data_IF_021232236656
#
_entry.id   IF_021232236656
#
_cell.length_a   1.000
_cell.length_b   1.000
_cell.length_c   1.000
_cell.angle_alpha   90.00
_cell.angle_beta   90.00
_cell.angle_gamma   90.00
#
_symmetry.space_group_name_H-M   'P 1'
#
loop_
_entity.id
_entity.type
_entity.pdbx_description
1 polymer ?
#
# COMPACT_ATOMS: atom_id res chain seq x y z
N UNK A 1 -21.19 12.97 3.13
CA UNK A 1 -20.83 13.85 3.76
C UNK A 1 -19.38 14.23 3.98
N UNK A 2 -18.22 14.48 3.05
CA UNK A 2 -17.00 14.59 2.85
C UNK A 2 -16.57 15.57 3.48
N UNK A 3 -16.07 15.41 4.89
CA UNK A 3 -15.01 16.30 6.07
C UNK A 3 -14.10 16.70 4.79
N UNK A 4 -14.35 18.11 4.93
CA UNK A 4 -13.04 19.03 4.18
C UNK A 4 -11.76 18.62 5.53
N UNK A 5 -10.85 17.92 5.28
CA UNK A 5 -9.45 17.64 6.01
C UNK A 5 -8.79 19.14 5.69
N UNK A 6 -8.44 19.61 6.60
CA UNK A 6 -7.28 20.55 6.06
C UNK A 6 -6.06 19.75 5.83
N UNK A 7 -5.56 19.76 4.64
CA UNK A 7 -4.36 19.26 4.13
C UNK A 7 -2.85 20.43 4.76
N UNK A 8 -2.74 20.25 5.71
CA UNK A 8 -1.37 21.22 5.75
C UNK A 8 0.18 20.35 5.56
N UNK A 9 0.58 20.80 4.82
CA UNK A 9 1.79 19.62 4.25
C UNK A 9 3.03 19.62 5.56
N UNK A 10 3.16 18.15 5.83
CA UNK A 10 4.41 18.03 7.03
C UNK A 10 5.56 18.63 6.92
N UNK A 11 6.09 19.48 7.12
CA UNK A 11 7.24 20.27 6.78
C UNK A 11 8.46 19.10 6.62
N UNK A 12 8.59 18.53 7.57
CA UNK A 12 9.65 17.18 8.24
C UNK A 12 9.30 16.15 7.36
N UNK A 13 8.23 16.29 6.53
CA UNK A 13 8.23 14.86 6.29
C UNK A 13 8.70 13.96 5.40
N UNK A 14 10.17 14.23 4.94
CA UNK A 14 10.80 13.75 4.08
C UNK A 14 12.11 12.81 5.39
N UNK A 15 12.59 13.21 6.20
CA UNK A 15 13.06 13.74 7.26
C UNK A 15 12.88 14.17 8.43
N UNK A 16 11.75 13.26 9.72
CA UNK A 16 11.36 13.63 10.48
C UNK A 16 12.43 13.76 11.60
N UNK A 17 13.36 13.12 11.55
CA UNK A 17 14.00 12.55 12.84
C UNK A 17 15.13 14.12 12.94
N UNK A 18 15.69 14.79 11.40
CA UNK A 18 16.79 15.67 11.49
C UNK A 18 16.18 16.93 12.13
N UNK A 19 17.16 17.15 13.03
CA UNK A 19 17.19 18.73 13.86
C UNK A 19 17.20 19.85 12.14
N UNK A 20 16.88 20.74 12.62
CA UNK A 20 16.90 21.78 12.07
C UNK A 20 17.73 22.95 12.29
N UNK A 21 18.52 24.25 11.05
CA UNK A 21 19.37 24.92 11.58
C UNK A 21 18.15 26.07 11.43
N UNK A 22 17.42 25.80 11.58
CA UNK A 22 16.59 26.93 12.69
C UNK A 22 16.39 26.56 13.70
N UNK A 23 16.66 27.15 14.91
CA UNK A 23 16.44 26.36 16.49
C UNK A 23 15.05 26.51 16.95
N UNK A 24 14.97 25.80 17.62
CA UNK A 24 13.62 25.05 17.68
C UNK A 24 12.86 24.30 16.60
N UNK A 25 13.27 24.33 15.67
CA UNK A 25 12.68 22.99 14.60
C UNK A 25 12.93 21.70 14.64
N UNK A 26 12.70 20.85 13.71
CA UNK A 26 12.64 19.91 13.52
C UNK A 26 12.83 18.68 14.21
N UNK A 27 13.94 17.06 14.53
CA UNK A 27 13.41 16.01 15.06
C UNK A 27 15.01 16.17 16.03
N UNK A 28 15.12 15.46 16.92
CA UNK A 28 16.18 15.35 18.27
C UNK A 28 17.59 14.66 17.42
N UNK A 29 17.43 14.20 15.96
CA UNK A 29 18.63 13.81 15.95
C UNK A 29 19.88 15.04 15.23
N UNK A 30 21.25 14.29 15.23
CA UNK A 30 21.96 14.95 15.09
C UNK A 30 22.05 15.68 13.51
N UNK A 31 22.22 16.85 13.15
CA UNK A 31 22.27 17.66 11.46
C UNK A 31 23.73 16.60 10.97
N UNK A 32 23.18 16.14 10.12
CA UNK A 32 24.92 16.08 8.98
C UNK A 32 24.93 16.64 8.06
N UNK A 33 23.90 17.82 8.50
CA UNK A 33 23.81 19.06 7.16
C UNK A 33 23.11 20.07 7.52
N UNK A 34 24.57 20.97 8.10
CA UNK A 34 24.08 22.51 9.25
C UNK A 34 23.55 23.32 8.27
N UNK A 35 22.64 23.05 7.00
CA UNK A 35 22.30 23.96 5.80
C UNK A 35 20.90 23.73 5.84
N UNK A 36 21.06 22.41 6.50
CA UNK A 36 19.20 22.09 6.54
C UNK A 36 18.34 22.20 7.01
N UNK A 37 16.89 23.03 6.62
CA UNK A 37 16.05 23.40 7.49
C UNK A 37 14.64 23.32 6.94
N UNK A 38 14.37 22.53 6.32
CA UNK A 38 12.96 21.87 6.46
C UNK A 38 13.41 21.11 4.93
N UNK A 39 12.34 19.93 4.76
CA UNK A 39 12.16 19.04 3.53
C UNK A 39 10.52 18.36 3.43
N UNK A 40 9.32 18.85 2.98
CA UNK A 40 8.06 18.41 2.71
C UNK A 40 7.78 17.52 2.55
N UNK A 41 6.90 16.44 2.72
CA UNK A 41 6.36 15.31 1.57
C UNK A 41 6.33 15.71 0.23
N UNK A 42 6.12 15.03 -0.63
CA UNK A 42 5.87 15.45 -2.38
C UNK A 42 4.46 14.86 -2.23
N UNK A 43 3.87 15.93 -2.58
CA UNK A 43 2.20 16.34 -2.91
C UNK A 43 2.33 16.28 -4.40
N UNK A 44 0.60 15.65 -4.12
CA UNK A 44 0.41 15.68 -5.76
C UNK A 44 -0.14 17.64 -5.87
N UNK A 45 -0.63 17.93 -7.11
CA UNK A 45 -0.65 19.45 -7.37
C UNK A 45 -1.62 19.56 -8.65
N UNK A 46 -2.58 20.43 -8.80
CA UNK A 46 -3.36 20.66 -9.96
C UNK A 46 -2.78 20.99 -11.11
N UNK A 47 -3.02 21.19 -12.36
CA UNK A 47 -2.05 21.86 -13.19
C UNK A 47 -2.19 23.51 -13.34
N UNK A 48 -1.54 24.46 -13.74
CA UNK A 48 -1.50 25.93 -13.39
C UNK A 48 -0.90 26.30 -12.52
N UNK A 49 -1.38 27.50 -12.11
CA UNK A 49 -0.95 28.52 -10.96
C UNK A 49 -1.07 27.86 -9.45
N UNK A 50 0.05 27.31 -8.84
CA UNK A 50 -0.24 26.92 -7.50
C UNK A 50 1.32 27.38 -6.52
N UNK A 51 0.38 27.88 -5.36
CA UNK A 51 1.10 28.58 -4.33
C UNK A 51 1.26 28.42 -3.12
N UNK A 52 2.73 27.47 -2.52
CA UNK A 52 2.86 27.07 -1.65
C UNK A 52 2.84 28.49 -0.88
N UNK A 53 2.51 28.27 0.75
CA UNK A 53 2.48 29.04 1.77
C UNK A 53 3.32 28.94 2.85
N UNK A 54 3.44 29.48 3.77
CA UNK A 54 4.54 28.61 4.55
C UNK A 54 4.15 30.14 5.86
N UNK A 55 4.67 29.57 7.20
CA UNK A 55 4.83 30.41 8.59
C UNK A 55 5.25 29.56 9.57
N UNK A 56 6.46 30.85 9.39
CA UNK A 56 7.40 30.34 10.71
C UNK A 56 7.05 30.94 12.42
N UNK A 57 6.51 30.47 13.14
CA UNK A 57 5.51 30.61 13.99
C UNK A 57 6.90 31.22 15.26
N UNK A 58 6.34 32.57 16.05
CA UNK A 58 7.36 33.65 16.65
C UNK A 58 8.86 33.61 16.32
N UNK A 59 8.54 33.51 14.62
CA UNK A 59 10.57 33.64 13.90
C UNK A 59 10.68 34.96 14.75
N UNK A 60 12.71 34.79 14.74
CA UNK A 60 13.43 35.43 15.48
C UNK A 60 14.65 35.45 14.94
N UNK A 61 14.91 36.68 14.04
CA UNK A 61 15.76 36.67 13.54
C UNK A 61 16.33 37.73 13.21
N UNK A 62 18.13 37.99 13.58
CA UNK A 62 18.74 39.34 13.27
C UNK A 62 19.35 39.16 12.01
N UNK A 63 20.36 37.89 11.99
CA UNK A 63 20.76 37.56 10.29
C UNK A 63 20.59 36.20 9.64
N UNK A 64 20.76 36.28 8.21
CA UNK A 64 20.46 34.38 7.87
C UNK A 64 20.15 34.42 6.64
N UNK A 65 19.91 34.04 5.23
CA UNK A 65 19.11 34.42 3.91
C UNK A 65 18.76 32.34 4.15
N UNK A 66 17.57 32.58 4.10
CA UNK A 66 17.09 31.02 3.74
C UNK A 66 16.61 30.96 2.05
N UNK A 67 17.23 29.53 1.10
CA UNK A 67 17.09 29.42 -0.12
C UNK A 67 15.85 28.32 0.19
N UNK A 68 14.59 28.76 -0.54
CA UNK A 68 13.45 27.56 -0.56
C UNK A 68 13.15 26.77 -1.96
N UNK A 69 13.35 26.03 -1.84
CA UNK A 69 13.46 25.27 -3.82
C UNK A 69 11.96 24.35 -3.83
N UNK A 70 11.13 24.73 -4.65
CA UNK A 70 10.18 23.72 -4.87
C UNK A 70 10.90 22.43 -5.78
N UNK A 71 10.63 21.51 -5.52
CA UNK A 71 11.24 20.55 -6.17
C UNK A 71 9.92 19.48 -7.10
N UNK A 72 10.47 19.41 -8.30
CA UNK A 72 9.38 18.46 -9.18
C UNK A 72 10.03 17.31 -9.16
N UNK A 73 9.11 16.27 -9.51
CA UNK A 73 9.65 14.82 -9.32
C UNK A 73 8.53 14.12 -10.54
N UNK A 74 8.53 13.80 -11.37
CA UNK A 74 7.84 13.32 -12.92
C UNK A 74 7.36 11.70 -12.00
N UNK A 75 6.19 11.80 -12.38
CA UNK A 75 5.51 10.55 -11.89
C UNK A 75 6.15 9.25 -12.16
N UNK A 76 6.76 8.10 -11.85
CA UNK A 76 7.31 7.08 -12.23
C UNK A 76 8.88 7.50 -12.31
N UNK A 77 9.30 8.97 -11.45
CA UNK A 77 10.66 9.13 -11.40
C UNK A 77 11.33 9.65 -9.66
N UNK A 78 12.12 8.85 -9.96
CA UNK A 78 12.79 8.72 -8.44
C UNK A 78 13.58 10.07 -8.10
N UNK A 79 14.00 10.67 -9.31
CA UNK A 79 14.83 11.59 -9.84
C UNK A 79 13.85 12.80 -9.80
N UNK A 80 14.45 14.13 -8.78
CA UNK A 80 13.28 15.25 -8.97
C UNK A 80 14.45 16.47 -9.43
N UNK A 81 13.65 17.48 -10.07
CA UNK A 81 14.40 18.68 -10.42
C UNK A 81 14.07 19.84 -9.84
N UNK A 82 14.43 21.21 -9.64
CA UNK A 82 13.86 22.31 -9.27
C UNK A 82 12.87 23.03 -10.47
N UNK A 83 11.87 23.57 -10.34
CA UNK A 83 10.67 23.84 -10.45
C UNK A 83 10.88 25.16 -10.56
N UNK A 84 11.03 25.77 -9.03
CA UNK A 84 11.36 26.72 -8.27
C UNK A 84 12.28 27.01 -7.59
N UNK A 85 12.93 28.66 -7.56
CA UNK A 85 13.82 29.00 -6.63
C UNK A 85 13.03 30.30 -5.88
N UNK A 86 13.42 30.46 -4.64
CA UNK A 86 13.25 31.80 -4.16
C UNK A 86 14.22 31.98 -3.10
N UNK A 87 14.68 32.77 -2.29
CA UNK A 87 15.73 33.20 -1.38
C UNK A 87 14.89 34.37 -0.40
N UNK A 88 15.20 33.78 0.52
CA UNK A 88 14.68 35.04 1.71
C UNK A 88 15.44 35.48 2.62
N UNK A 89 15.49 36.80 3.05
CA UNK A 89 15.89 36.87 3.97
C UNK A 89 15.21 36.37 5.22
N UNK A 90 15.81 36.35 6.39
CA UNK A 90 14.55 35.71 8.05
C UNK A 90 14.50 36.84 8.26
N UNK A 91 15.33 38.19 8.27
CA UNK A 91 14.64 39.23 8.98
C UNK A 91 13.52 40.18 8.02
N UNK A 92 13.61 39.76 7.43
CA UNK A 92 12.41 40.38 6.40
C UNK A 92 11.14 39.30 6.69
N UNK A 93 11.51 38.51 6.43
CA UNK A 93 10.45 37.05 7.14
C UNK A 93 9.71 37.31 8.45
N UNK A 94 10.77 37.62 9.29
CA UNK A 94 10.66 37.96 10.87
C UNK A 94 9.62 38.71 10.81
N UNK A 95 9.32 40.30 10.28
CA UNK A 95 8.99 41.34 9.98
C UNK A 95 7.38 40.76 9.27
N UNK A 96 7.45 39.94 8.45
CA UNK A 96 5.97 39.68 7.85
C UNK A 96 5.28 38.57 8.95
N UNK A 97 5.38 38.01 10.50
CA UNK A 97 4.97 37.66 11.31
C UNK A 97 5.27 36.03 10.22
N UNK A 98 6.20 35.90 10.45
CA UNK A 98 7.41 34.30 9.94
C UNK A 98 6.89 34.01 8.35
N UNK A 99 5.75 34.90 7.08
CA UNK A 99 4.71 34.39 6.85
C UNK A 99 6.03 34.44 5.28
N UNK A 100 5.62 33.15 4.00
CA UNK A 100 6.13 33.68 3.30
C UNK A 100 5.38 33.05 1.95
N UNK A 101 5.49 33.12 0.64
CA UNK A 101 5.05 32.44 -0.65
C UNK A 101 5.82 32.23 -1.90
N UNK A 102 5.26 31.10 -2.46
CA UNK A 102 6.17 30.95 -3.60
C UNK A 102 5.43 29.97 -4.57
N UNK A 103 5.10 30.75 -5.53
CA UNK A 103 4.14 30.46 -6.88
C UNK A 103 4.81 29.60 -8.06
N UNK A 104 4.59 29.03 -8.33
CA UNK A 104 5.23 28.22 -9.53
C UNK A 104 3.61 27.56 -10.73
N UNK A 105 4.05 27.83 -12.33
CA UNK A 105 2.91 27.49 -13.01
C UNK A 105 3.51 25.50 -12.95
N UNK A 106 2.45 24.65 -12.37
CA UNK A 106 2.58 23.32 -12.24
C UNK A 106 2.26 22.63 -13.38
N UNK A 107 2.73 21.56 -13.79
CA UNK A 107 2.71 20.69 -14.79
C UNK A 107 1.79 19.27 -14.46
N UNK A 108 0.94 19.06 -15.14
CA UNK A 108 0.40 17.97 -14.93
C UNK A 108 1.38 16.82 -14.62
N UNK A 109 1.36 15.60 -14.05
CA UNK A 109 2.05 14.28 -14.14
C UNK A 109 3.71 14.57 -13.18
N UNK A 110 3.47 15.74 -11.99
CA UNK A 110 4.77 16.14 -11.34
C UNK A 110 3.97 15.62 -10.09
N UNK A 111 5.09 15.38 -8.92
CA UNK A 111 4.77 15.80 -7.76
C UNK A 111 5.11 16.47 -7.57
N UNK A 112 5.21 17.52 -6.44
CA UNK A 112 5.75 18.51 -5.59
C UNK A 112 6.17 18.62 -4.21
N UNK A 113 7.15 18.65 -3.83
CA UNK A 113 7.99 18.65 -2.19
C UNK A 113 8.30 20.69 -2.52
N UNK A 114 8.58 20.91 -1.05
CA UNK A 114 9.37 22.23 -0.87
C UNK A 114 10.07 22.46 0.67
N UNK A 115 11.79 22.35 0.11
CA UNK A 115 12.71 22.36 0.23
C UNK A 115 13.09 23.77 1.20
N UNK A 116 13.92 24.02 2.51
CA UNK A 116 14.32 25.17 3.34
C UNK A 116 15.88 24.69 3.38
N UNK A 117 16.92 25.67 2.64
CA UNK A 117 18.20 25.53 3.36
C UNK A 117 18.87 26.88 3.05
N UNK A 118 19.22 26.69 4.34
CA UNK A 118 20.32 27.85 4.53
C UNK A 118 21.37 28.05 3.36
N UNK A 119 21.65 30.07 3.40
CA UNK A 119 22.85 30.28 2.20
C UNK A 119 24.06 30.77 3.29
N UNK A 120 23.84 31.37 4.28
CA UNK A 120 25.15 31.89 5.00
C UNK A 120 24.19 31.42 6.69
N UNK A 121 25.25 31.59 7.68
CA UNK A 121 24.92 31.47 9.12
C UNK A 121 23.88 32.37 9.55
N UNK A 122 22.63 31.92 10.39
CA UNK A 122 21.99 32.62 10.80
C UNK A 122 21.65 32.41 12.60
N UNK A 123 20.70 33.56 12.96
CA UNK A 123 20.35 33.54 14.23
C UNK A 123 19.04 33.30 14.43
N UNK A 124 18.58 32.11 13.66
CA UNK A 124 16.91 32.27 13.42
C UNK A 124 16.55 31.26 14.49
N UNK A 125 15.55 31.14 15.48
CA UNK A 125 14.65 30.77 16.11
C UNK A 125 13.34 30.76 15.92
N UNK A 126 12.68 29.50 16.08
CA UNK A 126 11.15 29.69 15.49
C UNK A 126 10.35 28.56 16.46
N UNK A 127 9.21 28.29 16.99
CA UNK A 127 8.23 27.51 17.78
C UNK A 127 7.79 26.08 16.94
N UNK A 128 6.94 26.43 15.59
CA UNK A 128 6.62 25.89 14.73
C UNK A 128 6.90 25.94 13.81
N UNK A 129 6.70 25.38 12.69
CA UNK A 129 6.73 25.61 10.55
C UNK A 129 5.76 25.17 10.32
N UNK A 130 4.93 25.67 9.95
CA UNK A 130 3.54 25.40 8.84
C UNK A 130 3.69 25.91 7.19
N UNK A 131 2.92 25.02 6.53
CA UNK A 131 2.83 24.78 5.26
C UNK A 131 1.79 24.51 4.48
N UNK A 132 1.48 24.92 3.61
CA UNK A 132 0.03 24.95 2.73
C UNK A 132 0.02 24.79 0.83
N UNK A 133 -0.85 24.67 0.35
CA UNK A 133 -0.95 24.77 -0.63
C UNK A 133 -2.54 24.88 -1.33
N UNK A 134 -2.30 26.32 -2.20
CA UNK A 134 -3.64 27.03 -3.10
C UNK A 134 -4.29 25.78 -3.79
N UNK A 135 -3.26 24.57 -4.13
CA UNK A 135 -3.49 23.90 -5.24
C UNK A 135 -3.10 22.80 -5.35
N UNK A 136 -3.23 21.67 -4.33
CA UNK A 136 -3.97 20.60 -3.94
C UNK A 136 -4.11 19.36 -5.52
N UNK A 137 -3.56 18.75 -5.86
CA UNK A 137 -4.20 17.51 -6.42
C UNK A 137 -5.37 17.02 -6.23
N UNK A 138 -6.27 16.87 -7.10
CA UNK A 138 -7.29 15.82 -6.52
C UNK A 138 -7.47 14.69 -7.17
N UNK A 139 -6.55 14.06 -7.78
CA UNK A 139 -6.59 12.65 -8.16
C UNK A 139 -7.25 12.71 -9.41
N UNK A 140 -7.75 13.35 -10.42
CA UNK A 140 -8.85 13.37 -11.66
C UNK A 140 -7.85 13.34 -12.52
N UNK A 141 -6.33 13.22 -12.80
CA UNK A 141 -5.86 12.80 -13.91
C UNK A 141 -5.69 11.10 -13.85
N UNK A 142 -5.36 10.49 -12.65
CA UNK A 142 -5.23 9.45 -12.12
C UNK A 142 -6.81 8.58 -12.29
N UNK A 143 -7.50 9.21 -12.27
CA UNK A 143 -9.52 8.65 -12.38
C UNK A 143 -9.81 8.54 -13.63
N UNK A 144 -9.15 9.69 -14.73
CA UNK A 144 -9.21 9.13 -15.85
C UNK A 144 -8.75 8.25 -16.77
N UNK A 145 -7.36 7.92 -16.39
CA UNK A 145 -7.13 6.33 -16.58
C UNK A 145 -7.31 5.39 -16.04
N UNK A 146 -8.07 5.50 -14.32
CA UNK A 146 -8.81 4.68 -14.28
C UNK A 146 -10.02 4.32 -14.54
N UNK A 147 -10.93 5.38 -15.14
CA UNK A 147 -12.41 5.34 -15.92
C UNK A 147 -11.60 4.88 -17.36
N UNK A 148 -10.77 5.29 -17.81
CA UNK A 148 -10.58 4.31 -19.22
C UNK A 148 -10.18 2.75 -19.22
N UNK A 149 -9.38 2.23 -18.67
CA UNK A 149 -8.78 1.46 -17.85
C UNK A 149 -10.02 0.57 -17.80
N UNK A 150 -11.11 0.86 -17.02
CA UNK A 150 -12.16 0.23 -16.43
C UNK A 150 -13.17 0.30 -17.49
N UNK A 151 -12.80 0.84 -19.09
CA UNK A 151 -13.44 0.68 -19.91
C UNK A 151 -12.81 -0.51 -21.13
N UNK A 152 -11.67 -0.53 -20.70
CA UNK A 152 -10.53 -1.20 -21.78
C UNK A 152 -10.07 -2.26 -21.47
N UNK A 153 -9.13 -2.40 -20.21
CA UNK A 153 -8.45 -3.54 -19.64
C UNK A 153 -9.84 -4.54 -18.72
N UNK A 154 -10.63 -3.81 -17.96
CA UNK A 154 -11.39 -4.20 -16.84
C UNK A 154 -12.83 -4.52 -17.00
N UNK A 155 -13.29 -3.96 -18.74
CA UNK A 155 -14.68 -3.87 -18.88
C UNK A 155 -14.97 -5.47 -18.70
N UNK A 156 -16.91 -5.99 -18.42
CA UNK A 156 -17.39 -6.99 -18.65
C UNK A 156 -17.12 -7.13 -20.10
N UNK A 157 -16.35 -8.54 -20.95
CA UNK A 157 -16.17 -9.05 -21.83
C UNK A 157 -15.40 -8.42 -22.66
N UNK A 158 -14.16 -7.57 -21.73
CA UNK A 158 -12.85 -6.84 -22.68
C UNK A 158 -12.42 -7.48 -23.15
N UNK A 159 -11.35 -7.40 -24.61
CA UNK A 159 -11.11 -7.83 -25.46
C UNK A 159 -9.91 -8.46 -25.34
N UNK A 160 -8.75 -7.54 -24.33
CA UNK A 160 -7.98 -7.81 -24.13
C UNK A 160 -7.29 -9.28 -24.04
N UNK A 161 -7.25 -9.70 -24.90
CA UNK A 161 -6.60 -11.57 -25.30
C UNK A 161 -7.72 -12.17 -26.21
N UNK A 162 -8.24 -11.29 -27.03
CA UNK A 162 -8.85 -11.61 -28.49
C UNK A 162 -7.91 -11.72 -29.24
N UNK A 163 -7.13 -12.40 -29.86
CA UNK A 163 -6.31 -12.43 -31.42
C UNK A 163 -7.28 -11.14 -32.07
N UNK A 164 -6.54 -10.71 -33.23
CA UNK A 164 -7.06 -10.21 -34.24
C UNK A 164 -8.09 -11.10 -35.11
N UNK A 165 -8.30 -11.99 -34.82
CA UNK A 165 -9.47 -12.78 -35.39
C UNK A 165 -10.46 -13.26 -34.37
N UNK A 166 -10.63 -12.61 -33.28
CA UNK A 166 -12.02 -12.63 -32.19
C UNK A 166 -11.96 -13.76 -31.36
N UNK A 167 -10.75 -14.86 -31.42
CA UNK A 167 -10.77 -15.88 -30.57
C UNK A 167 -10.99 -15.35 -29.05
N UNK A 168 -11.30 -16.41 -27.66
CA UNK A 168 -11.16 -15.90 -26.82
C UNK A 168 -9.87 -15.90 -26.27
N UNK A 169 -9.35 -15.12 -25.12
CA UNK A 169 -8.22 -15.34 -23.91
C UNK A 169 -7.86 -16.58 -23.60
N UNK A 170 -6.88 -17.42 -23.60
CA UNK A 170 -6.37 -18.77 -22.81
C UNK A 170 -7.47 -18.53 -21.33
N UNK A 171 -7.34 -17.61 -20.81
CA UNK A 171 -7.92 -17.90 -19.36
C UNK A 171 -9.90 -17.60 -19.89
N UNK A 172 -10.15 -16.72 -20.32
CA UNK A 172 -11.65 -17.42 -20.91
C UNK A 172 -11.54 -18.44 -21.75
N UNK A 173 -11.03 -19.31 -21.84
CA UNK A 173 -11.43 -20.48 -22.59
C UNK A 173 -10.97 -21.75 -21.56
N UNK A 174 -10.80 -21.39 -20.29
CA UNK A 174 -10.82 -22.87 -19.08
C UNK A 174 -12.09 -21.77 -18.03
N UNK A 175 -12.67 -21.13 -18.55
CA UNK A 175 -13.56 -20.33 -17.80
C UNK A 175 -13.46 -19.36 -16.22
N UNK A 176 -11.77 -19.20 -16.26
CA UNK A 176 -11.34 -18.69 -14.75
C UNK A 176 -11.81 -17.34 -14.40
N UNK A 177 -11.99 -16.60 -15.83
CA UNK A 177 -12.80 -15.27 -15.51
C UNK A 177 -14.36 -14.51 -15.17
N UNK A 178 -14.97 -14.52 -14.22
CA UNK A 178 -15.97 -14.24 -13.70
C UNK A 178 -16.65 -12.68 -13.87
N UNK A 179 -17.63 -12.59 -14.81
CA UNK A 179 -18.23 -11.34 -14.70
C UNK A 179 -19.27 -11.33 -13.37
N UNK A 180 -19.36 -11.86 -12.81
CA UNK A 180 -20.54 -11.72 -11.19
C UNK A 180 -19.99 -10.64 -10.55
N UNK A 181 -20.80 -10.18 -9.63
CA UNK A 181 -20.14 -9.34 -8.81
C UNK A 181 -19.55 -10.04 -7.63
N UNK A 182 -17.97 -9.12 -7.26
CA UNK A 182 -17.37 -9.75 -5.84
C UNK A 182 -18.34 -9.60 -4.66
N UNK A 183 -18.12 -10.07 -4.02
CA UNK A 183 -18.83 -10.24 -2.50
C UNK A 183 -17.83 -11.18 -1.56
N UNK A 184 -18.16 -10.78 -0.51
CA UNK A 184 -17.77 -10.93 0.96
C UNK A 184 -18.42 -12.30 1.53
N UNK A 185 -19.28 -12.46 1.30
CA UNK A 185 -20.54 -13.34 1.77
C UNK A 185 -19.97 -14.91 0.70
N UNK A 186 -19.43 -14.65 -0.69
CA UNK A 186 -18.98 -15.68 -1.33
C UNK A 186 -17.69 -15.49 -2.44
N UNK A 187 -16.70 -15.47 -1.50
CA UNK A 187 -15.36 -15.05 -1.81
C UNK A 187 -14.61 -15.16 -2.86
N UNK A 188 -14.05 -14.83 -4.37
CA UNK A 188 -13.39 -15.36 -4.82
C UNK A 188 -11.83 -14.77 -5.14
N UNK A 189 -11.18 -14.84 -6.60
CA UNK A 189 -10.07 -14.47 -6.35
C UNK A 189 -10.49 -13.06 -7.33
N UNK A 190 -10.39 -11.93 -5.68
CA UNK A 190 -11.05 -10.31 -6.42
C UNK A 190 -10.83 -9.79 -6.17
N UNK A 191 -11.15 -7.98 -6.53
CA UNK A 191 -10.44 -6.63 -6.38
C UNK A 191 -11.66 -6.34 -4.82
N UNK A 192 -10.59 -5.13 -4.22
CA UNK A 192 -11.88 -4.54 -3.56
C UNK A 192 -12.66 -3.82 -3.91
N UNK A 193 -13.94 -3.67 -3.54
CA UNK A 193 -14.96 -2.77 -3.63
C UNK A 193 -15.54 -2.32 -2.65
N UNK A 194 -16.20 -0.80 -2.90
CA UNK A 194 -17.03 -0.42 -1.84
C UNK A 194 -17.85 -1.43 -1.71
N UNK A 195 -18.65 -1.82 -2.49
CA UNK A 195 -19.91 -2.70 -2.37
C UNK A 195 -19.60 -3.65 -1.52
N UNK A 196 -18.54 -4.25 -1.18
CA UNK A 196 -18.08 -5.31 -0.55
C UNK A 196 -17.90 -5.10 0.87
N UNK A 197 -17.74 -3.40 1.27
CA UNK A 197 -17.69 -3.01 2.49
C UNK A 197 -19.32 -2.52 2.87
N UNK A 198 -20.09 -2.54 2.17
CA UNK A 198 -21.67 -2.22 2.74
C UNK A 198 -22.05 -3.89 3.17
N UNK A 199 -21.70 -4.99 2.58
CA UNK A 199 -22.48 -6.37 2.77
C UNK A 199 -22.58 -6.83 4.49
N UNK A 200 -24.01 -7.02 4.88
CA UNK A 200 -23.81 -8.06 6.16
C UNK A 200 -22.61 -8.72 6.96
N UNK A 201 -22.26 -9.78 5.67
CA UNK A 201 -20.75 -10.30 5.93
C UNK A 201 -19.62 -9.63 6.30
N UNK A 202 -19.09 -8.08 5.61
CA UNK A 202 -18.25 -8.07 6.01
C UNK A 202 -18.31 -7.13 7.39
N UNK A 203 -19.35 -6.81 7.80
CA UNK A 203 -20.14 -6.26 8.95
C UNK A 203 -19.70 -7.43 10.06
N UNK A 204 -20.60 -8.56 9.85
CA UNK A 204 -20.16 -10.05 10.58
C UNK A 204 -18.84 -10.15 10.79
N UNK A 205 -17.90 -10.35 10.06
CA UNK A 205 -16.37 -10.17 10.07
C UNK A 205 -15.90 -9.08 10.50
N UNK A 206 -16.16 -7.62 11.10
CA UNK A 206 -15.77 -6.69 12.05
C UNK A 206 -15.93 -6.93 13.17
N UNK A 207 -17.44 -7.51 13.50
CA UNK A 207 -17.95 -8.13 14.65
C UNK A 207 -17.12 -8.93 15.35
N UNK A 208 -16.73 -9.95 14.37
CA UNK A 208 -15.52 -11.12 14.86
C UNK A 208 -14.67 -10.81 15.70
N UNK A 209 -14.09 -9.53 14.40
CA UNK A 209 -12.82 -8.89 14.84
C UNK A 209 -12.40 -8.22 16.04
N UNK A 210 -13.85 -7.20 16.57
CA UNK A 210 -13.98 -5.74 17.36
C UNK A 210 -13.19 -5.08 16.82
N UNK A 211 -13.51 -5.33 15.44
CA UNK A 211 -13.35 -3.76 14.35
C UNK A 211 -14.20 -2.60 14.23
N UNK A 212 -13.96 -1.52 14.66
CA UNK A 212 -14.69 -0.34 13.81
C UNK A 212 -14.67 -0.51 11.84
N UNK A 213 -15.99 0.08 11.37
CA UNK A 213 -15.49 0.45 10.30
C UNK A 213 -14.57 1.42 9.68
N UNK A 214 -13.81 0.93 8.66
CA UNK A 214 -12.93 1.66 8.30
C UNK A 214 -12.83 1.39 6.53
N UNK A 215 -12.84 2.79 5.63
CA UNK A 215 -13.36 2.00 4.27
C UNK A 215 -12.05 2.41 3.81
N UNK A 216 -10.90 1.25 4.13
CA UNK A 216 -10.15 1.33 3.95
C UNK A 216 -9.22 -0.09 2.99
N UNK A 217 -8.66 -0.09 2.23
CA UNK A 217 -8.13 -1.33 1.38
C UNK A 217 -7.49 -2.40 1.89
N UNK A 218 -6.51 -2.15 3.51
CA UNK A 218 -6.43 -3.26 3.83
C UNK A 218 -6.91 -3.52 5.18
N UNK A 219 -8.79 -2.82 5.66
CA UNK A 219 -9.22 -4.09 6.35
C UNK A 219 -10.39 -4.78 5.65
N UNK A 220 -9.90 -4.15 4.16
CA UNK A 220 -10.86 -5.38 3.18
C UNK A 220 -9.71 -6.58 2.81
N UNK A 221 -8.41 -6.09 3.10
CA UNK A 221 -7.68 -7.41 2.72
C UNK A 221 -7.93 -8.27 4.33
N UNK A 222 -7.82 -7.94 5.59
CA UNK A 222 -7.98 -8.60 6.28
C UNK A 222 -9.52 -9.60 6.42
N UNK A 223 -10.12 -8.51 6.28
CA UNK A 223 -11.67 -9.35 5.88
C UNK A 223 -11.88 -10.30 4.65
N UNK A 224 -10.82 -10.40 3.89
CA UNK A 224 -11.53 -11.00 2.83
C UNK A 224 -10.52 -12.31 2.76
N UNK A 225 -9.48 -12.48 3.74
CA UNK A 225 -8.60 -13.40 3.78
C UNK A 225 -9.46 -14.49 4.73
N UNK A 226 -9.86 -13.56 6.09
CA UNK A 226 -10.23 -14.23 6.74
C UNK A 226 -11.84 -15.08 6.17
N UNK A 227 -12.44 -14.14 5.25
CA UNK A 227 -13.68 -14.49 4.75
C UNK A 227 -13.55 -16.04 3.73
N UNK A 228 -11.92 -16.16 2.56
CA UNK A 228 -11.95 -17.15 2.00
C UNK A 228 -11.54 -18.44 2.64
N UNK A 229 -10.84 -17.98 4.11
CA UNK A 229 -10.44 -19.24 4.85
C UNK A 229 -11.45 -19.90 5.59
N UNK A 230 -12.18 -19.32 5.78
CA UNK A 230 -13.76 -19.49 6.41
C UNK A 230 -14.66 -20.71 5.64
N UNK A 231 -14.98 -19.98 4.50
CA UNK A 231 -15.80 -19.98 3.21
C UNK A 231 -15.16 -21.80 2.48
N UNK A 232 -13.69 -21.87 2.78
CA UNK A 232 -13.16 -22.83 2.40
C UNK A 232 -13.28 -24.10 3.65
N UNK A 233 -12.92 -23.55 4.37
CA UNK A 233 -13.34 -24.32 5.60
C UNK A 233 -12.09 -24.45 6.85
N UNK A 234 -11.21 -23.67 6.51
CA UNK A 234 -9.65 -24.21 7.32
C UNK A 234 -9.70 -23.46 8.58
N UNK A 235 -10.81 -22.49 8.85
CA UNK A 235 -10.17 -21.96 10.12
C UNK A 235 -11.28 -23.16 11.25
N UNK A 236 -10.48 -24.39 11.76
CA UNK A 236 -10.73 -25.03 12.65
C UNK A 236 -9.95 -25.81 13.52
N UNK A 237 -10.06 -26.21 14.52
CA UNK A 237 -9.30 -26.84 15.49
C UNK A 237 -8.31 -27.49 15.00
N UNK A 238 -6.96 -27.66 15.45
CA UNK A 238 -6.09 -28.71 14.87
C UNK A 238 -5.79 -28.07 13.22
N UNK A 239 -6.32 -27.49 12.63
CA UNK A 239 -5.56 -26.92 10.99
C UNK A 239 -4.48 -26.25 11.13
N UNK A 240 -3.58 -26.59 10.48
CA UNK A 240 -2.28 -25.94 10.23
C UNK A 240 -1.86 -24.46 9.47
N UNK A 241 -1.56 -23.45 9.69
CA UNK A 241 -1.53 -22.05 9.29
C UNK A 241 -0.23 -21.87 9.03
N UNK A 242 0.15 -21.71 7.67
CA UNK A 242 1.38 -20.68 7.58
C UNK A 242 1.65 -19.10 7.00
N UNK A 243 1.75 -18.46 7.73
CA UNK A 243 1.63 -16.83 7.46
C UNK A 243 3.08 -16.34 6.63
N UNK A 244 2.94 -15.89 5.88
CA UNK A 244 3.91 -14.65 5.17
C UNK A 244 4.10 -13.14 5.36
N UNK A 245 5.04 -12.80 5.79
CA UNK A 245 5.34 -11.31 6.10
C UNK A 245 4.47 -10.75 7.00
N UNK A 246 3.87 -11.49 8.25
CA UNK A 246 2.95 -11.24 8.90
C UNK A 246 2.35 -10.28 9.75
N UNK A 247 3.93 -9.25 9.84
CA UNK A 247 3.68 -7.89 10.48
C UNK A 247 3.23 -7.97 12.11
N UNK A 248 2.69 -7.17 12.40
CA UNK A 248 1.72 -7.05 13.60
C UNK A 248 0.04 -7.31 13.70
N UNK A 249 0.24 -8.13 12.60
CA UNK A 249 -1.66 -8.08 12.25
C UNK A 249 -2.15 -9.03 12.98
N UNK A 250 -4.05 -8.82 12.83
CA UNK A 250 -4.94 -9.58 13.72
C UNK A 250 -4.28 -11.38 13.16
N UNK A 251 -4.58 -11.57 12.28
CA UNK A 251 -4.55 -13.14 11.75
C UNK A 251 -3.72 -14.42 12.90
N UNK A 252 -2.82 -14.22 13.11
CA UNK A 252 -2.14 -15.49 13.97
C UNK A 252 -3.10 -15.34 15.39
N UNK A 253 -3.37 -14.60 16.40
CA UNK A 253 -4.19 -14.98 17.22
C UNK A 253 -5.49 -15.03 17.11
N UNK A 254 -6.28 -14.36 15.89
CA UNK A 254 -7.85 -14.80 15.67
C UNK A 254 -7.42 -16.21 15.11
N UNK A 255 -6.49 -16.73 14.28
CA UNK A 255 -6.84 -18.37 13.81
C UNK A 255 -6.45 -19.42 15.06
N UNK A 256 -5.32 -18.51 15.89
CA UNK A 256 -5.19 -19.47 17.28
C UNK A 256 -6.45 -19.95 18.46
N UNK A 257 -7.24 -18.89 18.35
CA UNK A 257 -8.11 -18.50 19.40
C UNK A 257 -9.55 -19.82 18.85
N UNK A 258 -9.15 -19.72 17.69
CA UNK A 258 -10.04 -20.69 16.58
C UNK A 258 -9.60 -22.60 16.65
N UNK A 259 -8.76 -22.66 17.53
CA UNK A 259 -7.59 -23.86 17.82
C UNK A 259 -6.93 -24.14 16.57
N UNK A 260 -6.62 -23.06 15.71
CA UNK A 260 -5.54 -23.56 14.29
C UNK A 260 -4.20 -23.47 14.83
N UNK A 261 -3.25 -24.42 14.48
CA UNK A 261 -1.58 -24.15 14.64
C UNK A 261 -1.19 -23.32 13.98
N UNK A 262 -0.28 -22.39 14.18
CA UNK A 262 0.25 -21.58 13.35
C UNK A 262 1.51 -21.04 13.10
N UNK A 263 2.03 -21.16 12.39
CA UNK A 263 3.83 -20.58 12.21
C UNK A 263 3.48 -19.37 11.46
N UNK A 264 3.96 -18.03 11.80
CA UNK A 264 4.02 -16.95 10.90
C UNK A 264 5.72 -16.88 11.03
N UNK A 265 5.83 -15.99 9.68
CA UNK A 265 6.91 -16.00 9.37
C UNK A 265 7.03 -14.19 8.87
N UNK A 266 7.94 -13.80 9.31
CA UNK A 266 8.75 -12.31 8.63
C UNK A 266 10.00 -12.57 8.33
N UNK A 267 10.55 -11.31 7.59
CA UNK A 267 11.83 -10.80 6.83
C UNK A 267 12.89 -10.98 8.15
N UNK A 268 13.86 -12.20 8.12
CA UNK A 268 14.97 -11.45 8.67
C UNK A 268 15.76 -10.66 9.30
N UNK A 269 15.60 -10.30 10.17
CA UNK A 269 16.76 -8.65 11.16
C UNK A 269 18.10 -8.55 10.37
N UNK A 270 18.09 -7.47 9.90
CA UNK A 270 19.27 -7.19 9.20
C UNK A 270 19.06 -7.24 7.42
N UNK A 271 18.23 -7.76 7.10
CA UNK A 271 17.92 -7.42 5.38
C UNK A 271 18.22 -6.41 4.36
N UNK A 272 18.61 -6.41 3.44
CA UNK A 272 18.90 -5.05 2.92
C UNK A 272 17.38 -4.22 2.55
N UNK A 273 16.46 -5.18 2.24
CA UNK A 273 15.10 -5.01 1.37
C UNK A 273 14.23 -4.43 3.23
N UNK A 274 14.47 -4.41 4.53
CA UNK A 274 14.11 -3.83 5.53
C UNK A 274 14.03 -2.04 5.81
N UNK A 275 14.49 -1.60 4.87
CA UNK A 275 14.51 -0.19 4.92
C UNK A 275 13.29 0.49 4.69
N UNK A 276 12.77 0.18 4.26
CA UNK A 276 11.24 0.56 3.46
C UNK A 276 10.02 0.23 4.92
N UNK A 277 10.08 -0.84 5.16
CA UNK A 277 9.36 -1.32 6.31
C UNK A 277 9.55 -0.46 7.74
N UNK A 278 10.82 -0.75 8.42
CA UNK A 278 11.09 0.04 9.64
C UNK A 278 10.38 1.37 9.98
N UNK A 279 10.20 2.11 8.73
CA UNK A 279 9.78 3.12 8.72
C UNK A 279 8.14 3.12 8.94
N UNK A 280 7.28 2.01 8.76
CA UNK A 280 6.34 2.21 8.61
C UNK A 280 5.51 1.54 10.52
N UNK A 281 6.44 0.42 10.72
CA UNK A 281 5.87 -0.56 11.83
C UNK A 281 5.11 -1.28 11.32
N UNK A 282 5.52 -1.37 10.00
CA UNK A 282 4.82 -2.79 9.39
C UNK A 282 4.99 -4.38 9.29
N UNK A 283 6.68 -4.10 10.10
CA UNK A 283 7.70 -5.30 10.29
C UNK A 283 7.22 -5.89 11.60
N UNK A 284 7.43 -7.41 11.98
CA UNK A 284 7.34 -7.78 13.40
C UNK A 284 8.67 -8.79 13.11
N UNK A 285 9.57 -9.00 14.63
CA UNK A 285 10.52 -9.56 15.06
C UNK A 285 10.59 -10.09 15.89
N UNK A 286 9.49 -10.27 16.97
CA UNK A 286 8.84 -11.06 17.83
C UNK A 286 7.31 -11.84 17.80
N UNK A 287 7.20 -13.00 18.70
CA UNK A 287 5.99 -13.00 19.34
C UNK A 287 5.22 -12.22 19.73
N UNK A 288 5.69 -11.78 20.24
CA UNK A 288 4.67 -10.74 21.13
C UNK A 288 3.67 -9.72 20.37
N UNK A 289 4.14 -9.58 18.99
CA UNK A 289 3.69 -8.08 18.31
C UNK A 289 3.03 -9.26 17.61
N UNK A 290 2.74 -10.21 17.56
CA UNK A 290 1.34 -11.06 16.91
C UNK A 290 0.74 -11.48 17.62
N UNK A 291 0.66 -11.14 18.98
CA UNK A 291 -0.78 -11.28 20.14
C UNK A 291 -1.39 -9.86 20.63
N UNK A 292 -2.81 -10.39 20.06
CA UNK A 292 -4.40 -9.07 20.16
C UNK A 292 -4.43 -10.06 21.15
N UNK A 293 -4.50 -9.67 22.24
CA UNK A 293 -5.36 -10.04 23.93
C UNK A 293 -6.73 -9.55 23.65
N UNK A 294 -7.50 -9.16 22.45
CA UNK A 294 -9.10 -9.16 21.96
C UNK A 294 -9.44 -9.63 21.80
N UNK A 295 -8.60 -11.42 21.21
CA UNK A 295 -8.75 -11.88 20.30
C UNK A 295 -8.50 -13.79 20.49
N UNK A 296 -7.26 -13.43 21.20
CA UNK A 296 -6.99 -14.48 22.09
C UNK A 296 -6.55 -14.14 23.04
N UNK A 297 -6.28 -15.45 23.89
CA UNK A 297 -5.74 -14.88 25.18
C UNK A 297 -4.57 -15.42 25.24
N UNK A 298 -3.52 -15.51 26.31
CA UNK A 298 -2.39 -15.30 26.15
C UNK A 298 -1.42 -16.60 26.18
N UNK A 299 -2.32 -18.19 26.93
CA UNK A 299 -1.82 -19.07 27.20
C UNK A 299 -2.33 -20.11 25.59
N UNK A 300 -3.43 -19.71 25.25
CA UNK A 300 -4.00 -19.67 23.51
C UNK A 300 -2.96 -19.23 22.47
N UNK A 301 -2.48 -18.53 23.18
CA UNK A 301 -1.47 -17.75 22.12
C UNK A 301 0.15 -18.22 22.11
N UNK A 302 0.44 -18.43 22.94
CA UNK A 302 1.46 -19.36 23.19
C UNK A 302 1.71 -20.53 23.21
N UNK A 303 0.47 -21.25 23.37
CA UNK A 303 0.54 -22.81 22.49
C UNK A 303 0.64 -22.77 21.32
N UNK A 304 -0.30 -21.86 20.83
CA UNK A 304 -0.70 -22.05 19.34
C UNK A 304 -0.26 -21.48 18.22
N UNK A 305 0.30 -20.53 18.56
CA UNK A 305 1.21 -19.72 17.81
C UNK A 305 3.09 -19.57 17.85
N UNK A 306 3.42 -19.88 16.73
CA UNK A 306 5.16 -19.93 16.84
C UNK A 306 5.24 -18.73 15.40
N UNK A 307 6.52 -18.71 15.65
CA UNK A 307 7.22 -17.65 14.90
C UNK A 307 8.30 -18.32 14.77
N UNK A 308 8.98 -17.85 13.01
CA UNK A 308 10.09 -18.05 12.18
C UNK A 308 10.63 -17.23 11.17
N UNK A 309 11.53 -16.76 11.13
CA UNK A 309 11.97 -15.16 10.40
C UNK A 309 12.28 -16.50 9.01
N UNK A 310 11.81 -15.86 7.65
CA UNK A 310 11.76 -16.76 6.51
C UNK A 310 11.86 -15.22 5.71
N UNK A 311 13.07 -15.61 4.39
CA UNK A 311 12.94 -14.70 3.63
C UNK A 311 12.00 -15.42 2.55
N UNK A 312 11.07 -14.72 2.00
CA UNK A 312 9.63 -15.40 1.01
C UNK A 312 10.82 -15.51 -0.65
N UNK A 313 11.44 -14.78 -0.48
CA UNK A 313 12.48 -15.28 -2.22
C UNK A 313 13.78 -16.71 -1.41
N UNK A 314 13.39 -17.22 -0.52
CA UNK A 314 14.47 -18.45 -0.50
C UNK A 314 13.78 -19.16 0.55
N UNK A 315 12.42 -19.34 0.60
CA UNK A 315 11.87 -20.09 1.30
C UNK A 315 12.55 -21.65 1.65
N UNK A 316 12.59 -22.12 2.72
CA UNK A 316 13.16 -23.62 3.25
C UNK A 316 12.22 -24.35 3.29
N UNK A 317 12.72 -25.48 2.69
CA UNK A 317 12.05 -27.04 2.32
C UNK A 317 11.13 -27.66 2.86
N UNK A 318 11.60 -27.41 4.88
CA UNK A 318 11.15 -28.26 5.73
C UNK A 318 9.85 -27.32 5.86
N UNK A 319 9.56 -26.44 5.79
CA UNK A 319 8.28 -25.61 5.52
C UNK A 319 7.00 -26.44 4.42
N UNK A 320 6.49 -27.72 5.16
CA UNK A 320 5.67 -28.15 4.60
C UNK A 320 4.66 -28.72 5.28
N UNK A 321 3.15 -29.13 4.93
CA UNK A 321 1.77 -30.23 5.03
C UNK A 321 1.23 -29.27 6.20
N UNK A 322 0.98 -27.80 5.66
CA UNK A 322 0.20 -26.55 6.18
C UNK A 322 -1.28 -26.93 5.43
N UNK A 323 -2.64 -26.91 5.89
CA UNK A 323 -3.74 -26.85 5.68
C UNK A 323 -4.19 -25.51 4.99
N UNK A 324 -3.45 -24.19 4.86
CA UNK A 324 -3.63 -23.15 4.64
C UNK A 324 -2.66 -21.64 4.65
N UNK A 325 -2.32 -21.07 3.94
CA UNK A 325 -1.33 -20.16 4.17
C UNK A 325 -2.15 -18.66 3.32
N UNK A 326 -1.18 -17.86 4.23
CA UNK A 326 -2.04 -16.36 4.02
C UNK A 326 -0.54 -15.38 3.91
N UNK A 327 -0.93 -13.99 2.95
CA UNK A 327 -0.01 -12.82 2.91
C UNK A 327 -0.75 -11.59 2.67
N UNK A 328 -0.84 -10.54 3.45
CA UNK A 328 -1.39 -9.60 3.15
C UNK A 328 -0.77 -8.50 2.98
N UNK A 329 -0.60 -8.14 1.67
CA UNK A 329 -0.12 -7.22 0.43
C UNK A 329 1.76 -7.33 1.04
N UNK A 330 2.30 -8.65 0.74
CA UNK A 330 3.90 -8.87 1.36
C UNK A 330 4.35 -8.47 -0.41
N UNK A 331 3.60 -9.81 -1.03
CA UNK A 331 4.41 -10.46 -2.41
C UNK A 331 5.07 -9.13 -3.35
N UNK A 332 4.30 -7.88 -3.68
CA UNK A 332 4.81 -6.79 -4.13
C UNK A 332 5.83 -6.35 -3.69
N UNK A 333 6.69 -6.42 -2.74
CA UNK A 333 7.80 -6.06 -2.13
C UNK A 333 8.88 -7.08 -2.39
N UNK A 334 8.84 -7.84 -2.97
CA UNK A 334 9.69 -9.16 -3.24
C UNK A 334 10.83 -8.54 -4.42
N UNK A 335 10.76 -6.96 -4.69
CA UNK A 335 11.47 -7.05 -5.50
C UNK A 335 11.39 -7.10 -7.11
N UNK A 336 10.56 -7.66 -7.50
CA UNK A 336 10.12 -7.83 -9.02
C UNK A 336 8.78 -8.32 -8.92
N UNK A 337 8.55 -8.36 -10.08
CA UNK A 337 6.61 -8.96 -10.30
C UNK A 337 6.48 -10.87 -10.43
N UNK A 338 8.12 -11.14 -11.01
CA UNK A 338 8.20 -12.37 -11.33
C UNK A 338 8.72 -13.37 -10.05
N UNK A 339 9.42 -12.38 -9.00
CA UNK A 339 9.70 -12.79 -7.66
C UNK A 339 8.00 -13.07 -6.85
N UNK A 340 7.11 -12.09 -6.73
CA UNK A 340 6.20 -12.56 -6.48
C UNK A 340 5.51 -13.45 -6.96
N UNK A 341 5.49 -13.66 -8.53
CA UNK A 341 4.50 -14.65 -9.01
C UNK A 341 4.89 -15.98 -8.69
N UNK A 342 6.53 -15.87 -8.19
CA UNK A 342 7.46 -17.39 -8.43
C UNK A 342 7.14 -17.70 -6.57
N UNK A 343 6.99 -16.64 -5.50
CA UNK A 343 6.47 -16.95 -4.47
C UNK A 343 5.10 -17.45 -4.13
N UNK A 344 4.13 -16.81 -5.14
CA UNK A 344 2.82 -17.67 -5.06
C UNK A 344 2.93 -19.11 -5.05
N UNK A 345 3.60 -19.83 -6.51
CA UNK A 345 3.89 -21.12 -7.04
C UNK A 345 4.20 -21.91 -6.02
N UNK A 346 5.38 -21.44 -4.79
CA UNK A 346 6.07 -22.14 -3.68
C UNK A 346 5.42 -22.16 -2.66
N UNK A 347 4.57 -20.82 -2.69
CA UNK A 347 3.41 -20.86 -1.18
C UNK A 347 2.28 -21.93 -1.10
N UNK A 348 2.34 -22.08 -2.47
CA UNK A 348 1.30 -23.34 -3.19
C UNK A 348 1.51 -24.91 -2.81
N UNK A 349 3.24 -25.03 -2.98
CA UNK A 349 3.86 -26.09 -2.44
C UNK A 349 4.20 -26.74 -1.45
N UNK A 350 3.65 -25.77 -0.38
CA UNK A 350 3.47 -25.97 0.99
C UNK A 350 2.41 -26.24 1.76
N UNK A 351 1.40 -26.69 0.62
CA UNK A 351 0.02 -26.71 1.17
C UNK A 351 -0.68 -27.92 1.53
N UNK A 352 -0.46 -29.45 0.91
CA UNK A 352 -1.00 -30.51 1.32
C UNK A 352 -1.81 -30.65 -0.10
N UNK A 353 -2.07 -31.83 -0.48
CA UNK A 353 -3.48 -31.84 -1.21
C UNK A 353 -4.80 -31.51 -0.52
N UNK A 354 -5.69 -30.63 -1.16
CA UNK A 354 -6.64 -29.75 -0.70
C UNK A 354 -6.84 -28.69 -0.13
N UNK A 355 -5.53 -28.43 0.40
CA UNK A 355 -4.87 -26.55 1.23
C UNK A 355 -5.32 -25.54 0.99
N UNK A 356 -5.48 -24.41 1.36
CA UNK A 356 -5.39 -23.02 0.50
C UNK A 356 -4.73 -22.41 0.65
N UNK A 357 -4.16 -21.67 -0.07
CA UNK A 357 -3.21 -20.48 -0.25
C UNK A 357 -4.49 -19.41 -0.44
N UNK A 358 -4.17 -18.36 0.64
CA UNK A 358 -5.04 -16.45 0.03
C UNK A 358 -3.85 -15.55 0.03
N UNK A 359 -3.99 -14.79 -0.59
CA UNK A 359 -2.49 -13.87 -0.53
C UNK A 359 -3.68 -12.48 -1.30
N UNK A 360 -3.29 -11.41 -0.62
CA UNK A 360 -3.67 -9.93 -1.23
C UNK A 360 -2.55 -9.18 -1.96
N UNK A 361 -2.68 -8.30 -2.87
CA UNK A 361 -1.37 -7.95 -3.85
C UNK A 361 -2.05 -5.88 -3.70
N UNK A 362 -1.09 -5.37 -4.15
CA UNK A 362 -1.58 -4.55 -4.84
C UNK A 362 -1.64 -4.39 -6.64
N UNK A 363 -2.94 -4.23 -7.14
CA UNK A 363 -3.67 -4.32 -8.45
C UNK A 363 -3.24 -2.97 -9.46
N UNK A 364 -2.89 -2.70 -10.38
CA UNK A 364 -2.57 -1.75 -11.14
C UNK A 364 -3.95 -1.62 -11.92
N UNK A 365 -4.87 -0.42 -11.98
CA UNK A 365 -5.94 -0.50 -12.33
C UNK A 365 -5.82 0.88 -13.62
N UNK A 366 -4.65 1.22 -13.58
CA UNK A 366 -4.84 1.82 -15.19
C UNK A 366 -3.72 1.64 -16.51
N UNK A 367 -3.19 0.31 -16.63
CA UNK A 367 -2.56 -0.42 -17.51
C UNK A 367 -2.52 -1.74 -17.75
N UNK A 368 -2.69 -2.09 -18.15
CA UNK A 368 -2.47 -3.58 -18.75
C UNK A 368 -1.14 -3.65 -19.35
N UNK A 369 0.23 -3.06 -19.50
CA UNK A 369 1.02 -3.12 -19.86
C UNK A 369 2.30 -2.27 -19.44
N UNK A 370 2.11 -0.92 -19.30
CA UNK A 370 2.98 -0.04 -18.16
C UNK A 370 2.89 0.02 -16.90
N UNK A 371 3.81 -0.59 -16.08
CA UNK A 371 3.70 -0.86 -14.70
C UNK A 371 4.82 -0.17 -13.97
N UNK A 372 4.66 -0.20 -12.41
CA UNK A 372 6.13 -0.34 -11.46
C UNK A 372 6.82 -1.90 -11.61
N UNK A 373 7.67 -2.29 -11.59
CA UNK A 373 8.35 -3.83 -11.50
C UNK A 373 10.01 -3.35 -11.65
N UNK A 374 10.43 -4.37 -10.87
CA UNK A 374 12.06 -4.29 -10.23
C UNK A 374 11.90 -3.25 -9.37
N UNK A 375 11.47 -2.53 -8.53
CA UNK A 375 11.49 -1.49 -7.39
C UNK A 375 10.88 -1.80 -6.13
N UNK A 376 11.20 -1.39 -4.97
CA UNK A 376 10.93 -1.69 -3.41
C UNK A 376 9.12 -1.93 -3.58
N UNK A 377 8.13 -1.66 -4.26
CA UNK A 377 6.98 -2.16 -4.33
C UNK A 377 6.65 -2.26 -5.73
N UNK A 378 6.51 -3.53 -6.20
CA UNK A 378 6.17 -3.48 -7.65
C UNK A 378 4.13 -3.41 -7.70
N UNK A 379 3.65 -2.86 -8.87
CA UNK A 379 2.07 -3.33 -9.25
C UNK A 379 1.73 -4.38 -10.38
N UNK A 380 1.43 -5.25 -9.66
CA UNK A 380 0.34 -6.51 -10.70
C UNK A 380 -0.59 -6.08 -11.60
N UNK A 381 -0.13 -6.32 -12.88
CA UNK A 381 -1.21 -5.93 -13.70
C UNK A 381 -2.38 -7.42 -13.96
N UNK A 382 -3.19 -6.67 -14.74
CA UNK A 382 -4.25 -8.29 -15.16
C UNK A 382 -3.67 -9.62 -15.67
N UNK A 383 -3.17 -9.05 -16.53
CA UNK A 383 -2.06 -10.27 -17.31
C UNK A 383 -1.49 -11.01 -16.39
N UNK A 384 -0.90 -10.49 -15.01
CA UNK A 384 0.34 -11.15 -14.47
C UNK A 384 -0.65 -12.17 -13.98
N UNK A 385 -1.98 -11.61 -12.71
CA UNK A 385 -2.59 -12.67 -12.30
C UNK A 385 -3.64 -13.86 -13.13
N UNK A 386 -3.74 -13.31 -14.29
CA UNK A 386 -4.59 -14.33 -15.40
C UNK A 386 -3.53 -15.31 -15.67
N UNK A 387 -1.98 -15.11 -15.95
CA UNK A 387 -0.63 -15.78 -15.93
C UNK A 387 -0.60 -16.73 -14.95
N UNK A 388 -0.40 -16.30 -14.03
CA UNK A 388 -0.53 -17.21 -12.39
C UNK A 388 -1.09 -18.06 -12.25
N UNK A 389 -2.77 -17.56 -12.64
CA UNK A 389 -3.69 -18.72 -12.36
C UNK A 389 -3.83 -19.96 -13.67
N UNK A 390 -3.76 -19.08 -14.98
CA UNK A 390 -3.46 -20.17 -16.34
C UNK A 390 -1.90 -21.27 -15.51
N UNK A 391 -1.00 -20.89 -15.00
CA UNK A 391 0.09 -21.36 -14.51
C UNK A 391 0.04 -22.98 -13.53
N UNK A 392 -0.93 -22.15 -12.10
CA UNK A 392 -1.61 -22.73 -11.61
C UNK A 392 -2.35 -23.84 -11.56
N UNK A 393 -3.28 -23.68 -12.74
CA UNK A 393 -4.40 -24.57 -12.94
C UNK A 393 -4.01 -25.38 -14.13
N UNK A 394 -2.81 -25.08 -14.54
CA UNK A 394 -1.60 -26.37 -15.64
C UNK A 394 -0.94 -26.66 -14.48
N UNK A 395 -0.73 -26.90 -13.74
CA UNK A 395 -0.02 -27.48 -12.75
C UNK A 395 -0.76 -28.18 -11.47
N UNK A 396 -2.15 -28.27 -11.93
CA UNK A 396 -3.32 -29.31 -11.22
C UNK A 396 -4.02 -28.68 -10.52
N UNK A 397 -3.39 -27.27 -9.70
CA UNK A 397 -4.17 -26.85 -8.94
C UNK A 397 -5.79 -25.85 -9.55
N UNK A 398 -6.74 -25.54 -8.72
CA UNK A 398 -7.69 -25.05 -8.39
C UNK A 398 -7.75 -23.74 -7.53
N UNK A 399 -7.21 -22.60 -8.99
CA UNK A 399 -7.69 -21.40 -8.48
C UNK A 399 -9.13 -20.67 -8.66
N UNK A 400 -9.75 -20.15 -7.39
CA UNK A 400 -10.97 -19.82 -7.33
C UNK A 400 -11.20 -18.25 -8.37
N UNK A 401 -12.35 -18.25 -9.30
CA UNK A 401 -12.75 -17.39 -10.22
C UNK A 401 -12.13 -15.86 -10.66
N UNK A 402 -11.73 -15.59 -11.27
CA UNK A 402 -11.33 -14.24 -11.62
C UNK A 402 -12.10 -13.26 -11.70
N UNK A 403 -12.19 -12.02 -10.14
CA UNK A 403 -13.16 -10.85 -10.41
C UNK A 403 -12.96 -9.30 -10.38
N UNK A 404 -13.22 -8.99 -11.92
CA UNK A 404 -12.10 -7.59 -12.17
C UNK A 404 -13.19 -6.94 -11.47
N UNK A 405 -14.04 -6.64 -11.24
CA UNK A 405 -14.96 -6.17 -10.35
C UNK A 405 -13.93 -4.94 -9.70
N UNK A 406 -14.38 -3.58 -10.79
CA UNK A 406 -13.80 -2.11 -9.69
C UNK A 406 -14.01 -1.15 -8.99
N UNK A 407 -15.62 -1.85 -8.98
CA UNK A 407 -16.87 -1.22 -7.79
C UNK A 407 -17.22 0.48 -9.17
N UNK A 408 -18.19 0.86 -8.18
CA UNK A 408 -19.18 2.29 -8.72
C UNK A 408 -19.18 2.99 -7.86
N UNK A 409 -19.25 2.85 -6.53
CA UNK A 409 -19.46 3.57 -5.33
C UNK A 409 -18.51 4.93 -5.79
N UNK A 410 -19.42 6.22 -5.06
CA UNK A 410 -18.60 7.28 -4.75
C UNK A 410 -17.14 7.10 -4.56
N UNK A 411 -16.38 6.20 -3.54
CA UNK A 411 -15.33 6.17 -2.89
C UNK A 411 -14.15 4.54 -3.70
N UNK A 412 -14.91 4.00 -4.86
CA UNK A 412 -14.05 3.65 -5.46
C UNK A 412 -14.16 4.10 -6.75
N UNK A 413 -15.11 5.30 -6.73
CA UNK A 413 -14.25 6.26 -7.78
C UNK A 413 -13.57 7.47 -7.41
N UNK A 414 -13.14 7.57 -5.93
CA UNK A 414 -12.42 8.70 -5.37
C UNK A 414 -11.03 7.71 -5.29
N UNK A 415 -10.12 8.50 -5.89
CA UNK A 415 -8.30 8.37 -5.58
C UNK A 415 -8.17 9.24 -4.81
N UNK A 416 -7.35 8.97 -3.74
CA UNK A 416 -6.42 9.03 -2.91
C UNK A 416 -5.24 9.53 -3.18
N UNK A 417 -4.48 10.63 -3.25
CA UNK A 417 -2.79 10.93 -3.78
C UNK A 417 -2.54 11.45 -2.53
N UNK A 418 -1.14 11.06 -2.34
CA UNK A 418 -0.25 11.54 -1.36
C UNK A 418 -0.19 13.39 -0.68
N UNK A 419 -0.13 13.41 0.61
CA UNK A 419 -0.35 12.25 1.51
C UNK A 419 -1.75 11.76 1.35
N UNK A 420 -1.19 10.16 1.57
CA UNK A 420 -2.85 9.27 1.78
C UNK A 420 -3.59 9.73 3.18
N UNK A 421 -5.02 9.59 2.83
CA UNK A 421 -5.78 9.54 4.25
C UNK A 421 -5.48 8.15 5.16
N UNK A 422 -6.28 8.34 6.15
CA UNK A 422 -5.85 7.41 7.12
C UNK A 422 -6.85 6.20 7.16
N UNK A 423 -8.10 6.80 6.61
CA UNK A 423 -9.59 6.33 6.21
C UNK A 423 -10.31 6.79 5.08
N UNK A 424 -11.28 5.86 4.18
CA UNK A 424 -12.19 6.54 3.12
C UNK A 424 -10.94 6.50 2.18
N UNK A 425 -9.96 5.28 1.80
CA UNK A 425 -9.63 5.01 0.53
C UNK A 425 -9.38 3.76 -0.21
N UNK A 426 -10.01 3.59 -1.56
CA UNK A 426 -9.97 2.54 -1.90
C UNK A 426 -8.91 2.19 -3.17
N UNK A 427 -8.94 3.09 -3.71
CA UNK A 427 -8.27 3.52 -5.11
C UNK A 427 -6.85 4.69 -4.21
N UNK A 428 -5.87 4.20 -4.27
CA UNK A 428 -4.75 5.30 -4.35
C UNK A 428 -3.79 5.61 -5.36
N UNK A 429 -3.66 6.38 -6.07
CA UNK A 429 -2.38 6.89 -6.72
C UNK A 429 -1.02 6.92 -6.21
N UNK A 430 -0.28 5.34 -6.74
CA UNK A 430 1.09 4.95 -6.39
C UNK A 430 1.58 4.93 -8.13
N UNK A 431 2.59 6.35 -7.98
CA UNK A 431 3.63 6.55 -9.20
C UNK A 431 2.25 7.33 -9.78
N UNK A 432 2.39 7.05 -11.18
CA UNK A 432 1.40 7.57 -12.74
C UNK A 432 0.02 6.47 -12.64
N UNK A 433 0.53 5.52 -11.63
CA UNK A 433 -1.23 4.29 -12.04
C UNK A 433 -2.00 4.54 -10.43
N UNK A 434 -3.29 4.39 -10.46
CA UNK A 434 -4.68 3.91 -10.03
C UNK A 434 -3.83 2.32 -9.47
N UNK A 435 -3.54 2.02 -8.12
CA UNK A 435 -3.98 0.84 -7.45
C UNK A 435 -4.70 0.30 -6.49
N UNK A 436 -5.22 -0.63 -6.25
CA UNK A 436 -6.46 -1.41 -5.03
C UNK A 436 -5.77 -2.90 -4.52
N UNK A 437 -6.12 -2.87 -3.35
CA UNK A 437 -5.82 -4.54 -3.21
C UNK A 437 -6.90 -5.51 -3.89
N UNK A 438 -5.88 -6.77 -4.76
CA UNK A 438 -6.53 -7.62 -5.63
C UNK A 438 -6.50 -8.74 -4.27
N UNK A 439 -7.34 -9.70 -4.00
CA UNK A 439 -7.36 -11.02 -3.38
C UNK A 439 -6.99 -12.20 -4.32
N UNK A 440 -5.77 -13.02 -4.22
CA UNK A 440 -5.94 -14.54 -5.36
C UNK A 440 -5.94 -15.31 -3.84
N UNK A 441 -6.53 -16.73 -4.64
CA UNK A 441 -7.16 -17.88 -3.77
C UNK A 441 -7.05 -19.30 -4.83
N UNK A 442 -6.37 -20.08 -3.97
CA UNK A 442 -5.53 -20.91 -4.96
C UNK A 442 -6.12 -22.22 -3.64
N UNK A 443 -6.75 -23.51 -4.53
CA UNK A 443 -6.69 -24.75 -3.66
C UNK A 443 -5.74 -25.16 -3.89
N UNK A 444 -4.85 -26.15 -3.59
CA UNK A 444 -3.69 -26.72 -4.00
C UNK A 444 -4.48 -28.45 -4.30
N UNK A 445 -4.19 -29.04 -5.79
CA UNK A 445 -4.23 -29.95 -5.96
C UNK A 445 -3.91 -31.89 -5.51
N UNK A 446 -3.93 -32.45 -6.34
CA UNK A 446 -3.49 -33.97 -5.82
C UNK A 446 -1.92 -33.62 -6.43
N UNK A 447 -0.82 -34.05 -5.83
CA UNK A 447 0.20 -34.31 -5.97
C UNK A 447 0.19 -35.42 -7.99
N UNK A 448 0.89 -34.36 -8.55
CA UNK A 448 0.70 -35.58 -10.58
C UNK A 448 2.06 -36.56 -9.69
N UNK A 449 1.40 -37.81 -10.31
CA UNK A 449 2.13 -38.53 -10.36
C UNK A 449 2.88 -39.11 -11.63
#
# INVERSE_FOLDING_TARGET
MIIEEQRELRPFGLWPDVSSAITGLGGSGGATDTTYVFHSDYVTTRAGLVTFSGRFHDLRATKGKLRIRVRAMPYGSEASTTAKTMVLRLTDVAAQDGRWSVTLNAKPGYYHAIMGRLVEDTDAAATKLSIDCDGWGDGSAHKAKMLDAKKTVFARGSVVGRSWWGRPSPVDQVGLISSEPATIAEPASQMCTGNQMEEPAYRAWLDKLGMGVHWHRKQWEVVYIMAVLEAQGMLRPGSRGLGFGCGAECFPSYFASLGCEILATDMPVGHQQLAGWLNTGQHSTAIEQLHWPSLCDAETHAKNVSFRPVDMNAMPDDLRGFDFCWSACAFEHLGSIEAGLRFIHQAVDRLRPGGVAVHTTELNLSSDTATVDNESTVLFRRRDMERLALELTAAGHHVLPLKYDAGDRPLDLHIDVPPFAQTNHLKIALRQFVTTSFGIAVIRGPDVR
#
